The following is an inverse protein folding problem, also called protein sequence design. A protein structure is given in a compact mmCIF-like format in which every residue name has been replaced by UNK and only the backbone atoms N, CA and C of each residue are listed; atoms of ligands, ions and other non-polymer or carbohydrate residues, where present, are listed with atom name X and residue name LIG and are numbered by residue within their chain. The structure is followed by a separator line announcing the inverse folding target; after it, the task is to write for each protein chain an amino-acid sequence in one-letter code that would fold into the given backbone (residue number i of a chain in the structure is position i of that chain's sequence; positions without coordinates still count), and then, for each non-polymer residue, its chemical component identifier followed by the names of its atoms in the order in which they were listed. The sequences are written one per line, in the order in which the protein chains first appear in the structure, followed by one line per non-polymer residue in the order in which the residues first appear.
data_IF_557308819176
#
_entry.id   IF_557308819176
#
_cell.length_a   1.000
_cell.length_b   1.000
_cell.length_c   1.000
_cell.angle_alpha   90.00
_cell.angle_beta   90.00
_cell.angle_gamma   90.00
#
_symmetry.space_group_name_H-M   'P 1'
#
loop_
_entity.id
_entity.type
_entity.pdbx_description
1 polymer ?
#
# COMPACT_ATOMS: atom_id res chain seq x y z
N UNK A 1 -10.00 -8.31 -10.67
CA UNK A 1 -10.94 -6.89 -11.14
C UNK A 1 -11.92 -7.32 -10.09
N UNK A 2 -12.41 -5.65 -9.67
CA UNK A 2 -13.06 -5.38 -8.55
C UNK A 2 -14.11 -5.09 -8.96
N UNK A 3 -15.26 -5.36 -8.13
CA UNK A 3 -16.63 -4.80 -8.55
C UNK A 3 -16.77 -3.28 -7.72
N UNK A 4 -16.94 -2.15 -8.43
CA UNK A 4 -17.20 -1.75 -8.20
C UNK A 4 -18.28 -0.24 -8.80
N UNK A 5 -19.33 0.14 -8.35
CA UNK A 5 -20.52 0.47 -9.59
C UNK A 5 -19.68 1.21 -10.16
N UNK A 6 -19.58 2.37 -9.73
CA UNK A 6 -18.69 3.95 -10.05
C UNK A 6 -17.96 3.23 -11.10
N UNK A 7 -16.59 2.63 -11.23
CA UNK A 7 -16.12 1.88 -12.29
C UNK A 7 -16.45 1.67 -13.36
N UNK A 8 -17.31 0.52 -13.31
CA UNK A 8 -18.12 -0.77 -13.95
C UNK A 8 -19.20 0.74 -14.77
N UNK A 9 -19.97 1.52 -13.87
CA UNK A 9 -20.66 2.22 -14.72
C UNK A 9 -20.04 3.07 -16.03
N UNK A 10 -18.57 3.95 -15.47
CA UNK A 10 -18.45 4.77 -16.63
C UNK A 10 -17.43 3.34 -17.37
N UNK A 11 -17.48 2.51 -17.03
CA UNK A 11 -16.43 1.70 -18.24
C UNK A 11 -17.82 1.46 -19.41
N UNK A 12 -18.99 0.84 -18.63
CA UNK A 12 -20.48 0.62 -19.21
C UNK A 12 -21.00 1.43 -20.60
N UNK A 13 -20.27 2.79 -19.66
CA UNK A 13 -21.05 4.20 -20.57
C UNK A 13 -20.19 4.12 -21.93
N UNK A 14 -18.75 3.94 -21.53
CA UNK A 14 -17.54 4.14 -22.75
C UNK A 14 -17.92 2.88 -23.36
N UNK A 15 -18.08 1.99 -23.12
CA UNK A 15 -18.13 0.78 -24.34
C UNK A 15 -19.68 0.92 -25.24
N UNK A 16 -21.02 0.87 -24.27
CA UNK A 16 -22.17 1.26 -25.28
C UNK A 16 -22.00 2.72 -26.37
N UNK A 17 -20.95 3.54 -26.16
CA UNK A 17 -20.87 4.50 -26.49
C UNK A 17 -20.49 4.50 -27.69
N UNK A 18 -18.82 3.59 -27.55
CA UNK A 18 -18.00 3.08 -28.95
C UNK A 18 -18.98 2.20 -29.84
N UNK A 19 -20.08 1.44 -29.34
CA UNK A 19 -20.75 0.50 -29.53
C UNK A 19 -21.74 1.48 -30.75
N UNK A 20 -21.80 2.65 -30.20
CA UNK A 20 -23.64 3.41 -30.68
C UNK A 20 -22.23 4.02 -32.07
N UNK A 21 -21.20 4.71 -31.76
CA UNK A 21 -20.70 5.83 -32.74
C UNK A 21 -19.25 5.29 -33.80
N UNK A 22 -19.24 3.75 -33.27
CA UNK A 22 -17.79 3.25 -33.95
C UNK A 22 -16.56 4.58 -33.36
N UNK A 23 -16.71 5.14 -32.29
CA UNK A 23 -15.57 5.92 -32.35
C UNK A 23 -15.92 6.17 -30.42
N UNK A 24 -14.32 6.44 -30.00
CA UNK A 24 -14.39 6.70 -28.64
C UNK A 24 -15.31 8.44 -27.99
N UNK A 25 -15.54 8.02 -26.83
CA UNK A 25 -16.17 9.04 -26.14
C UNK A 25 -15.09 10.46 -26.38
N UNK A 26 -15.41 11.81 -26.57
CA UNK A 26 -14.42 12.98 -26.43
C UNK A 26 -13.92 12.73 -25.23
N UNK A 27 -12.76 12.93 -25.43
CA UNK A 27 -11.32 12.58 -24.67
C UNK A 27 -11.05 13.92 -24.47
N UNK A 28 -9.86 14.56 -23.40
CA UNK A 28 -9.37 16.03 -23.27
C UNK A 28 -8.76 16.24 -24.43
N UNK A 29 -7.57 14.82 -24.55
CA UNK A 29 -6.92 15.28 -25.79
C UNK A 29 -7.10 14.31 -26.98
N UNK A 30 -6.99 15.01 -28.04
CA UNK A 30 -6.56 14.02 -28.99
C UNK A 30 -5.41 12.93 -29.39
N UNK A 31 -6.50 11.70 -29.45
CA UNK A 31 -5.18 10.82 -29.71
C UNK A 31 -4.84 10.93 -30.94
N UNK A 32 -3.05 10.60 -30.78
CA UNK A 32 -1.95 10.56 -32.12
C UNK A 32 -2.71 9.59 -33.10
N UNK A 33 -2.65 9.86 -34.04
CA UNK A 33 -2.32 9.05 -35.01
C UNK A 33 -1.40 7.53 -35.08
N UNK A 34 -1.77 6.34 -35.42
CA UNK A 34 -1.17 4.82 -35.16
C UNK A 34 -0.09 5.26 -36.19
N UNK A 35 -0.34 5.64 -37.45
CA UNK A 35 1.01 5.90 -38.23
C UNK A 35 2.04 6.58 -37.97
N UNK A 36 1.54 8.05 -36.89
CA UNK A 36 2.61 8.61 -36.60
C UNK A 36 3.04 8.35 -35.07
N UNK A 37 2.43 7.84 -34.53
CA UNK A 37 3.02 6.93 -33.13
C UNK A 37 3.96 5.80 -33.31
N UNK A 38 3.72 5.02 -34.26
CA UNK A 38 5.02 4.15 -34.84
C UNK A 38 6.38 4.65 -35.24
N UNK A 39 6.37 5.66 -35.94
CA UNK A 39 7.09 6.58 -36.65
C UNK A 39 7.82 7.36 -35.80
N UNK A 40 7.33 7.96 -34.81
CA UNK A 40 8.03 8.24 -33.46
C UNK A 40 8.43 7.01 -32.40
N UNK A 41 8.32 6.20 -32.26
CA UNK A 41 8.84 5.46 -31.28
C UNK A 41 10.02 4.47 -32.01
N UNK A 42 9.80 4.22 -33.33
CA UNK A 42 11.02 4.27 -34.29
C UNK A 42 12.60 5.18 -34.39
N UNK A 43 11.79 6.37 -34.22
CA UNK A 43 13.00 7.66 -33.98
C UNK A 43 13.40 7.22 -32.66
N UNK A 44 12.14 7.06 -31.26
CA UNK A 44 12.88 6.98 -29.90
C UNK A 44 13.95 5.60 -29.91
N UNK A 45 13.53 4.62 -30.32
CA UNK A 45 14.78 3.42 -30.14
C UNK A 45 16.01 3.11 -30.95
N UNK A 46 16.42 4.97 -31.45
CA UNK A 46 17.55 4.98 -32.11
C UNK A 46 18.50 5.66 -31.30
N UNK A 47 17.93 5.83 -30.04
CA UNK A 47 18.25 6.76 -29.11
C UNK A 47 19.26 5.86 -27.95
N UNK A 48 20.59 5.98 -28.13
CA UNK A 48 20.71 4.85 -26.77
C UNK A 48 21.54 5.62 -25.42
N UNK A 49 20.63 6.44 -24.51
CA UNK A 49 21.26 6.51 -23.76
C UNK A 49 22.02 6.43 -22.36
N UNK A 50 22.73 7.20 -22.09
CA UNK A 50 24.22 7.06 -21.27
C UNK A 50 23.24 7.22 -19.65
N UNK A 51 23.93 6.44 -18.61
CA UNK A 51 23.58 6.43 -17.54
C UNK A 51 24.95 7.77 -16.86
N UNK A 52 25.10 8.51 -16.51
CA UNK A 52 25.48 9.38 -15.51
C UNK A 52 25.87 8.73 -14.61
N UNK A 53 27.62 9.05 -13.87
CA UNK A 53 27.61 8.31 -13.02
C UNK A 53 27.38 9.18 -11.44
N UNK A 54 26.87 10.31 -11.49
CA UNK A 54 26.32 11.31 -10.36
C UNK A 54 24.87 10.36 -10.17
N UNK A 55 23.88 9.35 -10.88
CA UNK A 55 23.43 8.97 -10.52
C UNK A 55 23.71 7.46 -9.80
N UNK A 56 24.13 7.10 -10.19
CA UNK A 56 24.91 5.91 -9.18
C UNK A 56 24.21 5.52 -8.33
N UNK A 57 24.95 6.21 -6.85
CA UNK A 57 24.51 6.36 -5.69
C UNK A 57 23.18 6.19 -5.43
N UNK A 58 22.30 7.11 -6.31
CA UNK A 58 20.82 7.09 -6.53
C UNK A 58 20.07 5.75 -6.70
N UNK A 59 20.17 5.01 -7.54
CA UNK A 59 20.02 4.07 -7.38
C UNK A 59 20.17 2.99 -7.04
N UNK A 60 21.20 2.81 -6.55
CA UNK A 60 21.82 2.12 -5.25
C UNK A 60 21.18 2.30 -4.11
N UNK A 61 20.80 3.27 -3.81
CA UNK A 61 19.78 3.94 -2.87
C UNK A 61 18.80 3.14 -2.56
N UNK A 62 17.90 3.64 -3.82
CA UNK A 62 16.61 3.05 -4.22
C UNK A 62 16.41 1.67 -4.16
N UNK A 63 16.98 1.07 -4.79
CA UNK A 63 17.22 -0.46 -5.15
C UNK A 63 17.39 -1.07 -3.34
N UNK A 64 18.15 -0.61 -2.47
CA UNK A 64 18.31 -1.09 -1.11
C UNK A 64 17.06 -0.65 -0.32
N UNK A 65 16.56 0.32 -0.35
CA UNK A 65 15.10 0.97 0.41
C UNK A 65 14.33 -0.04 -0.46
N UNK A 66 13.96 -0.32 -1.54
CA UNK A 66 12.86 -1.32 -2.01
C UNK A 66 12.87 -2.66 -1.93
N UNK A 67 14.71 -2.91 -1.31
CA UNK A 67 14.78 -4.09 -0.71
C UNK A 67 14.64 -4.54 0.80
N UNK A 68 14.75 -3.05 1.55
CA UNK A 68 14.62 -3.18 2.68
C UNK A 68 12.79 -3.41 3.37
N UNK A 69 12.07 -2.59 2.21
CA UNK A 69 10.40 -2.28 2.53
C UNK A 69 9.97 -4.03 1.95
N UNK A 70 10.91 -4.56 0.92
CA UNK A 70 10.28 -6.18 0.65
C UNK A 70 10.60 -7.17 1.87
N UNK A 71 11.32 -6.69 2.92
CA UNK A 71 11.77 -7.61 3.56
C UNK A 71 10.70 -7.25 5.13
N UNK A 72 9.82 -6.03 5.22
CA UNK A 72 9.11 -5.49 6.06
C UNK A 72 7.58 -5.57 5.73
N UNK A 73 7.44 -6.40 4.75
CA UNK A 73 6.01 -6.54 4.09
C UNK A 73 5.87 -8.21 4.18
N UNK A 74 5.49 -8.70 4.48
CA UNK A 74 5.69 -10.35 4.59
C UNK A 74 5.07 -10.77 2.94
N UNK A 75 4.08 -9.71 2.97
CA UNK A 75 3.50 -10.43 1.63
C UNK A 75 3.66 -9.79 0.52
N UNK A 76 4.84 -9.58 0.06
CA UNK A 76 5.72 -8.34 -0.32
C UNK A 76 6.04 -9.98 -1.62
N UNK A 77 6.45 -9.87 -2.80
CA UNK A 77 6.74 -10.62 -4.17
C UNK A 77 8.33 -10.39 -3.77
N UNK A 78 8.83 -11.72 -3.79
CA UNK A 78 10.40 -11.65 -3.96
C UNK A 78 11.07 -10.72 -4.73
N UNK A 79 11.57 -9.58 -4.14
CA UNK A 79 12.32 -8.52 -4.39
C UNK A 79 13.79 -9.19 -4.90
N UNK A 80 14.02 -9.93 -6.13
CA UNK A 80 15.76 -9.78 -6.35
C UNK A 80 16.55 -8.94 -7.23
N UNK A 81 17.49 -8.98 -7.03
CA UNK A 81 18.80 -8.23 -7.84
C UNK A 81 18.47 -8.14 -9.46
N UNK A 82 17.62 -9.14 -10.15
CA UNK A 82 16.96 -8.57 -11.43
C UNK A 82 16.15 -7.07 -11.43
N UNK A 83 15.50 -7.02 -10.21
CA UNK A 83 14.76 -5.76 -10.03
C UNK A 83 15.68 -4.08 -10.72
N UNK A 84 17.12 -4.36 -9.91
CA UNK A 84 17.89 -3.36 -10.11
C UNK A 84 18.07 -3.40 -11.51
N UNK A 85 18.25 -4.25 -12.44
CA UNK A 85 18.19 -4.30 -13.90
C UNK A 85 17.04 -3.73 -14.04
N UNK A 86 15.99 -4.28 -13.71
CA UNK A 86 14.69 -3.51 -14.79
C UNK A 86 14.35 -2.24 -14.29
N UNK A 87 14.84 -1.42 -12.79
CA UNK A 87 15.30 0.00 -12.77
C UNK A 87 16.05 0.64 -14.23
N UNK A 88 17.35 0.25 -14.08
CA UNK A 88 17.84 0.67 -14.93
C UNK A 88 17.34 0.74 -16.96
N UNK A 89 17.04 -0.61 -17.35
CA UNK A 89 15.99 -0.68 -18.07
C UNK A 89 15.00 0.08 -18.28
N UNK A 90 14.41 0.26 -17.58
CA UNK A 90 12.86 1.30 -17.48
C UNK A 90 13.44 2.94 -17.74
N UNK A 91 14.43 3.48 -16.74
CA UNK A 91 15.14 4.58 -16.55
C UNK A 91 15.67 5.08 -18.19
N UNK A 92 16.45 4.04 -18.77
CA UNK A 92 17.05 3.98 -20.10
C UNK A 92 15.84 4.08 -21.67
N UNK A 93 14.78 3.63 -21.03
CA UNK A 93 13.33 3.72 -21.86
C UNK A 93 13.05 4.87 -21.91
N UNK A 94 12.61 5.86 -20.93
CA UNK A 94 11.78 6.68 -20.68
C UNK A 94 12.90 7.72 -21.11
N UNK A 95 14.36 7.80 -20.82
CA UNK A 95 15.39 8.88 -21.43
C UNK A 95 14.94 8.67 -23.33
N UNK A 96 14.88 7.47 -23.88
CA UNK A 96 14.39 7.19 -25.03
C UNK A 96 13.04 7.89 -25.78
N UNK A 97 12.38 8.20 -25.03
CA UNK A 97 10.86 8.78 -25.40
C UNK A 97 11.13 9.91 -25.23
N UNK A 98 11.55 10.87 -24.38
CA UNK A 98 12.49 12.25 -24.02
C UNK A 98 13.21 12.30 -25.50
N UNK A 99 13.83 11.40 -26.31
CA UNK A 99 15.02 11.71 -27.20
C UNK A 99 16.15 12.28 -26.41
N UNK A 100 16.17 12.17 -24.91
CA UNK A 100 17.23 12.39 -24.59
C UNK A 100 18.96 11.67 -24.47
N UNK A 101 20.05 12.09 -24.58
CA UNK A 101 21.44 11.36 -24.55
C UNK A 101 21.89 10.79 -22.89
N UNK A 102 20.90 11.66 -22.36
CA UNK A 102 20.95 10.89 -20.70
C UNK A 102 19.97 10.97 -19.81
N UNK A 103 20.29 9.92 -18.93
CA UNK A 103 18.83 9.45 -18.26
C UNK A 103 19.25 10.60 -17.26
N UNK A 104 18.33 11.05 -16.47
CA UNK A 104 17.89 11.95 -15.46
C UNK A 104 17.22 11.35 -14.20
N UNK A 105 17.64 12.43 -13.15
CA UNK A 105 17.00 11.22 -11.45
C UNK A 105 15.52 11.16 -11.55
N UNK A 106 14.88 12.13 -12.37
CA UNK A 106 13.41 12.34 -12.64
C UNK A 106 12.72 10.59 -13.48
N UNK A 107 13.52 10.38 -14.78
CA UNK A 107 13.70 8.99 -15.05
C UNK A 107 13.47 8.11 -14.23
N UNK A 108 14.53 7.69 -13.34
CA UNK A 108 14.55 6.97 -12.02
C UNK A 108 13.77 6.93 -11.23
N UNK A 109 13.30 7.93 -11.18
CA UNK A 109 12.19 8.33 -9.88
C UNK A 109 10.79 7.83 -10.71
N UNK A 110 10.51 7.76 -11.65
CA UNK A 110 9.49 7.12 -12.54
C UNK A 110 9.19 5.90 -12.85
N UNK A 111 11.01 5.49 -13.38
CA UNK A 111 10.66 4.06 -13.21
C UNK A 111 10.44 3.07 -12.07
N UNK A 112 10.94 3.85 -10.70
CA UNK A 112 10.77 3.53 -9.21
C UNK A 112 8.94 3.54 -8.94
N UNK A 113 8.69 4.32 -8.80
CA UNK A 113 6.95 4.40 -8.79
C UNK A 113 6.39 3.60 -10.01
N UNK A 114 6.49 3.31 -11.63
CA UNK A 114 6.03 2.28 -12.28
C UNK A 114 6.25 0.77 -11.66
N UNK A 115 7.14 0.49 -10.98
CA UNK A 115 7.63 -0.87 -10.08
C UNK A 115 6.68 -0.91 -8.72
N UNK A 116 6.89 0.07 -8.26
CA UNK A 116 5.87 0.07 -7.04
C UNK A 116 4.30 0.03 -7.63
N UNK A 117 3.70 0.64 -8.46
CA UNK A 117 2.65 0.53 -8.27
C UNK A 117 1.97 -1.14 -8.99
N UNK A 118 3.18 -1.99 -9.64
CA UNK A 118 3.00 -3.18 -10.24
C UNK A 118 2.77 -3.71 -9.03
N UNK A 119 3.23 -3.68 -7.75
CA UNK A 119 3.23 -4.32 -6.61
C UNK A 119 1.97 -4.34 -6.09
N UNK A 120 1.62 -2.53 -5.97
CA UNK A 120 0.38 -2.15 -5.14
C UNK A 120 -1.09 -2.97 -5.86
N UNK A 121 -1.25 -3.30 -6.71
CA UNK A 121 -2.88 -4.10 -7.12
C UNK A 121 -2.45 -5.16 -6.60
N UNK A 122 -1.69 -6.28 -6.08
CA UNK A 122 -1.46 -7.32 -5.21
C UNK A 122 -1.86 -6.63 -3.79
N UNK A 123 -0.96 -5.77 -3.40
CA UNK A 123 -1.36 -5.76 -2.16
C UNK A 123 -2.94 -5.16 -1.73
N UNK A 124 -3.24 -4.48 -2.61
CA UNK A 124 -4.73 -4.04 -2.33
C UNK A 124 -5.84 -5.65 -2.15
N UNK A 125 -5.56 -6.62 -2.86
CA UNK A 125 -6.19 -7.76 -2.57
C UNK A 125 -5.93 -8.36 -1.39
N UNK A 126 -4.94 -8.22 -0.40
CA UNK A 126 -4.77 -8.84 0.57
C UNK A 126 -5.48 -7.52 2.34
N UNK A 127 -5.62 -6.25 1.47
CA UNK A 127 -6.05 -6.10 2.97
C UNK A 127 -7.73 -5.67 3.47
N UNK A 128 -8.21 -7.12 2.66
CA UNK A 128 -9.11 -7.21 3.50
C UNK A 128 -8.59 -8.71 4.93
N UNK A 129 -6.99 -8.46 5.16
CA UNK A 129 -6.62 -9.35 6.20
C UNK A 129 -6.00 -8.72 8.00
N UNK A 130 -5.61 -7.47 7.31
CA UNK A 130 -5.29 -6.32 8.55
C UNK A 130 -6.96 -6.16 9.41
N UNK A 131 -6.89 -7.08 10.20
CA UNK A 131 -8.07 -6.70 11.17
C UNK A 131 -8.36 -5.75 11.54
N UNK A 132 -9.20 -5.15 10.73
CA UNK A 132 -9.98 -3.89 11.08
C UNK A 132 -10.01 -3.76 12.70
N UNK A 133 -9.00 -3.21 13.07
CA UNK A 133 -8.81 -3.28 14.72
C UNK A 133 -9.73 -2.97 15.43
N UNK A 134 -10.32 -4.51 15.44
CA UNK A 134 -12.28 -4.14 16.79
C UNK A 134 -12.21 -3.19 17.57
N UNK A 135 -12.86 -2.73 17.70
CA UNK A 135 -13.00 -1.74 19.49
C UNK A 135 -12.44 -2.72 20.86
N UNK A 136 -12.65 -3.88 20.16
CA UNK A 136 -11.74 -5.08 21.22
C UNK A 136 -10.25 -4.65 21.34
N UNK A 137 -10.02 -4.98 20.42
CA UNK A 137 -8.03 -5.00 20.21
C UNK A 137 -7.67 -3.57 20.23
N UNK A 138 -8.68 -2.58 20.01
CA UNK A 138 -7.95 -1.06 20.02
C UNK A 138 -8.01 -0.91 22.29
N UNK A 139 -9.06 -1.07 22.83
CA UNK A 139 -9.46 -1.76 23.94
C UNK A 139 -8.09 -2.21 24.72
N UNK A 140 -8.00 -3.43 23.94
CA UNK A 140 -6.49 -4.06 24.62
C UNK A 140 -5.56 -3.58 24.43
N UNK A 141 -5.25 -3.25 22.96
CA UNK A 141 -4.08 -1.70 23.55
C UNK A 141 -3.72 -1.06 24.28
N UNK A 142 -4.88 -0.54 24.91
CA UNK A 142 -4.90 0.90 25.64
C UNK A 142 -4.90 -0.12 27.32
N UNK A 143 -5.33 -1.08 27.51
CA UNK A 143 -5.02 -1.71 28.77
C UNK A 143 -3.85 -2.64 29.11
N UNK A 144 -3.13 -3.24 27.52
CA UNK A 144 -1.88 -3.38 27.99
C UNK A 144 -1.03 -1.90 27.90
N UNK A 145 -0.72 -0.73 27.27
CA UNK A 145 -0.23 0.20 27.57
C UNK A 145 -0.61 0.70 29.12
N UNK A 146 -1.52 0.48 30.08
CA UNK A 146 -1.42 0.81 31.04
C UNK A 146 -1.05 -0.04 32.12
N UNK A 147 -1.00 -1.71 31.85
CA UNK A 147 -0.17 -2.81 32.97
C UNK A 147 1.11 -2.32 32.81
N UNK A 148 1.81 -1.42 31.35
CA UNK A 148 3.25 -1.19 31.62
C UNK A 148 4.29 -2.03 31.71
N UNK A 149 3.84 -3.20 32.15
CA UNK A 149 5.27 -4.37 33.13
C UNK A 149 4.20 -5.07 34.35
N UNK A 150 3.22 -4.57 34.66
CA UNK A 150 2.52 -5.03 35.75
C UNK A 150 1.94 -6.17 35.46
N UNK A 151 1.63 -7.72 36.03
CA UNK A 151 1.43 -8.05 36.19
C UNK A 151 -0.72 -8.09 36.49
N UNK A 152 -0.66 -7.33 37.15
CA UNK A 152 -2.36 -6.81 38.04
C UNK A 152 -2.20 -5.05 37.58
N UNK A 153 -4.00 -5.21 37.29
CA UNK A 153 -4.67 -4.22 36.82
C UNK A 153 -6.10 -3.51 37.78
N UNK A 154 -6.19 -2.65 38.13
CA UNK A 154 -7.61 -2.79 39.02
C UNK A 154 -8.67 -2.24 37.97
N UNK A 155 -9.87 -2.87 37.33
CA UNK A 155 -10.50 -2.60 36.90
C UNK A 155 -11.38 -0.99 37.05
N UNK A 156 -11.28 -0.57 37.67
CA UNK A 156 -11.55 0.48 38.26
C UNK A 156 -10.73 1.72 37.39
N UNK A 157 -9.81 1.29 37.31
CA UNK A 157 -8.46 2.34 36.36
C UNK A 157 -8.70 1.93 35.07
N UNK A 158 -9.31 0.84 34.63
CA UNK A 158 -9.28 0.25 32.79
C UNK A 158 -10.42 1.13 32.81
N UNK A 159 -11.62 1.24 33.74
CA UNK A 159 -12.70 1.81 32.91
C UNK A 159 -12.95 3.48 32.88
N UNK A 160 -12.10 4.04 33.80
CA UNK A 160 -12.03 5.34 33.89
C UNK A 160 -11.08 5.91 32.35
N UNK A 161 -9.91 5.00 32.32
CA UNK A 161 -8.76 5.21 30.90
C UNK A 161 -9.79 5.08 29.71
N UNK A 162 -10.69 4.06 29.64
CA UNK A 162 -11.44 3.55 28.25
C UNK A 162 -12.65 4.84 28.09
N UNK A 163 -12.72 5.56 29.49
CA UNK A 163 -14.28 6.46 29.74
C UNK A 163 -13.84 7.96 29.20
N UNK A 164 -11.80 8.09 29.61
CA UNK A 164 -10.94 8.88 29.19
C UNK A 164 -10.89 8.93 27.34
N UNK A 165 -10.87 7.87 27.05
CA UNK A 165 -10.53 7.69 25.37
C UNK A 165 -11.72 7.66 24.79
N UNK A 166 -13.07 7.94 25.17
CA UNK A 166 -14.06 7.85 24.50
C UNK A 166 -14.68 6.58 24.05
N UNK A 167 -14.76 5.57 24.70
CA UNK A 167 -15.07 4.12 24.59
C UNK A 167 -16.24 4.22 25.33
N UNK A 168 -17.59 3.56 24.89
CA UNK A 168 -18.56 2.88 25.65
C UNK A 168 -18.40 1.86 26.87
N UNK A 169 -18.68 2.05 28.12
CA UNK A 169 -18.68 0.98 29.18
C UNK A 169 -18.97 -0.58 28.50
N UNK A 170 -20.12 -0.68 27.96
CA UNK A 170 -19.97 -1.81 27.26
C UNK A 170 -19.56 -2.22 26.11
N UNK A 171 -18.74 -1.95 25.60
CA UNK A 171 -17.65 -2.47 24.89
C UNK A 171 -16.42 -2.95 25.48
N UNK A 172 -16.19 -2.30 26.67
CA UNK A 172 -14.98 -2.38 28.07
C UNK A 172 -15.47 -3.74 28.70
N UNK A 173 -16.78 -3.61 28.99
CA UNK A 173 -17.18 -5.32 29.46
C UNK A 173 -17.05 -6.31 28.87
N UNK A 174 -17.71 -6.08 27.12
CA UNK A 174 -17.29 -7.06 26.13
C UNK A 174 -16.22 -7.43 25.94
N UNK A 175 -15.13 -6.73 25.94
CA UNK A 175 -13.77 -6.67 25.95
C UNK A 175 -13.48 -7.23 26.87
N UNK A 176 -13.53 -7.56 28.22
CA UNK A 176 -12.58 -7.99 29.09
C UNK A 176 -13.60 -9.61 29.17
N UNK A 177 -14.86 -9.61 28.59
CA UNK A 177 -15.29 -11.00 29.28
C UNK A 177 -14.89 -11.71 27.56
N UNK A 178 -14.43 -11.20 26.85
CA UNK A 178 -14.25 -11.95 25.13
C UNK A 178 -12.64 -12.69 25.75
N UNK A 179 -11.73 -11.74 26.32
CA UNK A 179 -10.23 -11.95 27.02
C UNK A 179 -10.58 -12.99 28.22
N UNK A 180 -11.55 -13.19 29.02
CA UNK A 180 -11.48 -14.02 29.91
C UNK A 180 -11.77 -15.74 29.40
N UNK A 181 -12.51 -15.24 28.36
CA UNK A 181 -13.05 -16.49 28.06
C UNK A 181 -11.92 -17.23 26.90
N UNK A 182 -11.26 -16.53 26.30
CA UNK A 182 -9.59 -16.66 25.65
C UNK A 182 -8.25 -17.01 26.89
N UNK A 183 -8.72 -16.96 28.36
CA UNK A 183 -7.55 -17.28 28.96
C UNK A 183 -6.49 -16.03 29.17
N UNK A 184 -6.79 -14.98 28.59
CA UNK A 184 -5.82 -14.26 28.45
C UNK A 184 -5.89 -13.15 29.64
N UNK A 185 -6.92 -13.00 30.21
CA UNK A 185 -7.41 -12.44 31.57
C UNK A 185 -7.77 -13.34 32.68
N UNK A 186 -7.65 -13.06 33.93
CA UNK A 186 -8.32 -13.75 34.99
C UNK A 186 -8.65 -12.73 35.70
N UNK A 187 -10.10 -12.45 35.82
CA UNK A 187 -11.09 -11.66 36.58
C UNK A 187 -10.70 -12.26 38.35
N UNK A 188 -10.49 -11.50 39.16
CA UNK A 188 -10.91 -11.94 40.67
C UNK A 188 -12.34 -12.25 40.92
N UNK A 189 -12.43 -12.89 41.77
CA UNK A 189 -13.91 -13.11 41.78
C UNK A 189 -14.62 -11.97 42.68
N UNK A 190 -13.76 -11.07 43.24
CA UNK A 190 -15.12 -9.80 43.22
C UNK A 190 -15.06 -8.78 42.64
N UNK A 191 -14.49 -8.97 41.16
CA UNK A 191 -14.06 -8.50 39.96
C UNK A 191 -13.77 -7.03 39.95
N UNK A 192 -13.03 -6.77 41.13
CA UNK A 192 -12.00 -5.51 41.23
C UNK A 192 -10.45 -5.60 40.48
N UNK A 193 -9.83 -6.71 40.38
CA UNK A 193 -8.72 -6.33 39.63
C UNK A 193 -8.56 -7.57 38.36
N UNK A 194 -8.02 -7.16 37.24
CA UNK A 194 -7.41 -8.28 35.80
C UNK A 194 -6.22 -8.61 36.18
N UNK A 195 -5.95 -9.91 35.99
CA UNK A 195 -4.30 -10.43 36.40
C UNK A 195 -4.31 -11.00 34.91
N UNK A 196 -3.21 -10.60 33.95
CA UNK A 196 -2.52 -10.79 32.89
C UNK A 196 -2.33 -12.77 33.06
N UNK A 197 -2.48 -13.53 32.67
CA UNK A 197 -1.86 -14.97 32.44
C UNK A 197 -0.42 -15.22 31.85
#
# INVERSE_FOLDING_TARGET
DKADRDTDLRLAQHITYVHQHCKQPPAQFTALDMGLMRRYIDLCKRKNPAVPPTLTDYIVDAYVEMRKDARNNKDMTFTSARNLLAILRLSTALARLRLSDQVEREDVGEAMRLLEMSKISLAQSEDRGGRAQSVVDKIFSVIRELAGGKKTVKLSEIREQCTSKGYQPDHVEECIEQYEELNVWQVNQARTTITFV
#
